data_IF_762236694598
#
_entry.id   IF_762236694598
#
_cell.length_a   1.000
_cell.length_b   1.000
_cell.length_c   1.000
_cell.angle_alpha   90.00
_cell.angle_beta   90.00
_cell.angle_gamma   90.00
#
_symmetry.space_group_name_H-M   'P 1'
#
loop_
_entity.id
_entity.type
_entity.pdbx_description
1 polymer ?
#
# COMPACT_ATOMS: atom_id res chain seq x y z
N UNK A 1 -3.10 -89.19 -64.50
CA UNK A 1 -4.08 -89.73 -63.87
C UNK A 1 -4.84 -89.35 -63.10
N UNK A 2 -5.81 -88.21 -63.11
CA UNK A 2 -6.84 -88.08 -64.11
C UNK A 2 -7.91 -87.10 -63.53
N UNK A 3 -7.97 -86.36 -64.83
CA UNK A 3 -9.38 -85.93 -65.56
C UNK A 3 -10.91 -86.46 -64.58
N UNK A 4 -11.20 -84.71 -64.91
CA UNK A 4 -12.87 -83.95 -65.43
C UNK A 4 -12.97 -82.92 -64.84
N UNK A 5 -12.91 -81.74 -66.69
CA UNK A 5 -13.46 -82.33 -67.65
C UNK A 5 -15.20 -81.80 -67.42
N UNK A 6 -15.64 -81.13 -66.78
CA UNK A 6 -16.54 -80.75 -68.25
C UNK A 6 -17.29 -78.87 -67.51
N UNK A 7 -17.09 -78.05 -68.43
CA UNK A 7 -16.80 -77.82 -69.96
C UNK A 7 -17.08 -76.51 -70.06
N UNK A 8 -16.20 -75.50 -71.30
CA UNK A 8 -16.74 -74.67 -71.43
C UNK A 8 -17.71 -74.40 -72.87
N UNK A 9 -18.33 -73.60 -73.55
CA UNK A 9 -17.79 -72.44 -73.34
C UNK A 9 -19.51 -71.31 -73.55
N UNK A 10 -18.56 -69.91 -73.58
CA UNK A 10 -18.33 -68.85 -74.15
C UNK A 10 -18.22 -67.68 -73.29
N UNK A 11 -16.76 -66.91 -73.51
CA UNK A 11 -16.06 -66.46 -74.14
C UNK A 11 -16.85 -64.63 -74.94
N UNK A 12 -16.28 -63.91 -74.26
CA UNK A 12 -15.21 -63.22 -74.85
C UNK A 12 -14.73 -61.55 -74.31
N UNK A 13 -13.78 -61.97 -73.56
CA UNK A 13 -13.02 -60.89 -73.50
C UNK A 13 -13.82 -59.41 -73.07
N UNK A 14 -12.65 -58.53 -71.62
CA UNK A 14 -11.46 -58.10 -71.93
C UNK A 14 -10.47 -58.01 -70.60
N UNK A 15 -9.39 -58.85 -71.07
CA UNK A 15 -8.15 -58.47 -70.16
C UNK A 15 -8.15 -57.29 -68.65
N UNK A 16 -8.05 -58.07 -67.55
CA UNK A 16 -7.24 -57.38 -66.61
C UNK A 16 -5.83 -57.46 -66.75
N UNK A 17 -4.95 -57.25 -66.80
CA UNK A 17 -3.13 -57.73 -66.32
C UNK A 17 -3.34 -57.54 -65.09
N UNK A 18 -2.44 -58.63 -64.22
CA UNK A 18 -2.05 -59.62 -62.93
C UNK A 18 -0.97 -58.52 -62.25
N UNK A 19 -2.01 -58.86 -60.64
CA UNK A 19 -0.69 -58.76 -59.56
C UNK A 19 -0.03 -57.50 -59.17
N UNK A 20 -0.13 -56.73 -58.15
CA UNK A 20 0.85 -57.01 -57.09
C UNK A 20 0.22 -56.39 -55.38
N UNK A 21 0.76 -57.40 -54.78
CA UNK A 21 0.02 -56.54 -53.11
C UNK A 21 1.13 -55.56 -52.68
N UNK A 22 0.25 -54.49 -52.43
CA UNK A 22 0.85 -53.33 -52.04
C UNK A 22 -0.19 -52.73 -51.39
N UNK A 23 0.11 -51.84 -50.21
CA UNK A 23 -0.66 -50.72 -48.98
C UNK A 23 -0.86 -49.69 -49.92
N UNK A 24 -2.09 -49.29 -50.64
CA UNK A 24 -2.61 -48.63 -51.45
C UNK A 24 -3.32 -48.77 -52.07
N UNK A 25 -4.86 -48.23 -51.58
CA UNK A 25 -6.01 -47.22 -52.20
C UNK A 25 -5.35 -46.00 -51.80
N UNK A 26 -4.81 -45.50 -53.37
CA UNK A 26 -4.77 -44.05 -53.39
C UNK A 26 -5.78 -43.39 -54.10
N UNK A 27 -5.76 -42.08 -53.99
CA UNK A 27 -6.08 -41.50 -52.73
C UNK A 27 -7.72 -40.72 -52.71
N UNK A 28 -8.44 -40.40 -52.04
CA UNK A 28 -9.65 -39.78 -52.19
C UNK A 28 -8.99 -39.06 -51.23
N UNK A 29 -8.63 -37.72 -51.27
CA UNK A 29 -7.40 -36.46 -50.40
C UNK A 29 -8.97 -35.84 -49.30
N UNK A 30 -10.20 -36.23 -50.02
CA UNK A 30 -11.45 -35.36 -49.39
C UNK A 30 -12.19 -35.60 -48.21
N UNK A 31 -11.66 -36.88 -47.18
CA UNK A 31 -12.10 -36.55 -46.05
C UNK A 31 -11.37 -35.94 -44.89
N UNK A 32 -12.13 -35.09 -44.85
CA UNK A 32 -11.97 -33.95 -43.59
C UNK A 32 -11.59 -35.29 -42.35
N UNK A 33 -10.61 -35.63 -41.27
CA UNK A 33 -10.98 -36.38 -40.63
C UNK A 33 -11.59 -35.42 -39.43
N UNK A 34 -12.76 -36.09 -38.37
CA UNK A 34 -12.79 -35.32 -37.17
C UNK A 34 -12.04 -34.80 -36.18
N UNK A 35 -11.19 -33.94 -36.16
CA UNK A 35 -9.98 -33.96 -35.05
C UNK A 35 -10.62 -33.61 -33.95
N UNK A 36 -11.89 -32.71 -33.56
CA UNK A 36 -12.38 -32.69 -32.33
C UNK A 36 -12.77 -33.51 -31.27
N UNK A 37 -13.08 -34.89 -32.15
CA UNK A 37 -13.26 -36.22 -31.04
C UNK A 37 -12.27 -36.93 -30.45
N UNK A 38 -11.42 -36.06 -30.15
CA UNK A 38 -9.76 -36.17 -29.29
C UNK A 38 -10.12 -34.85 -27.83
N UNK A 39 -11.14 -34.16 -28.41
CA UNK A 39 -11.49 -33.08 -27.23
C UNK A 39 -10.00 -32.21 -27.32
N UNK A 40 -9.40 -32.06 -27.85
CA UNK A 40 -8.28 -31.69 -28.07
C UNK A 40 -7.61 -29.94 -27.11
N UNK A 41 -8.86 -29.14 -27.07
CA UNK A 41 -8.66 -27.96 -26.90
C UNK A 41 -9.41 -27.52 -25.51
N UNK A 42 -8.41 -27.20 -24.41
CA UNK A 42 -8.51 -26.81 -22.91
C UNK A 42 -9.15 -25.02 -22.61
N UNK A 43 -9.95 -24.55 -22.68
CA UNK A 43 -10.64 -23.56 -22.31
C UNK A 43 -10.90 -22.93 -23.13
N UNK A 44 -11.32 -23.94 -24.19
CA UNK A 44 -11.96 -23.01 -25.54
C UNK A 44 -12.85 -24.42 -26.42
N UNK A 45 -13.53 -24.17 -27.44
CA UNK A 45 -14.80 -24.79 -28.20
C UNK A 45 -13.87 -25.24 -29.27
N UNK A 46 -13.58 -26.59 -29.52
CA UNK A 46 -13.33 -27.40 -30.85
C UNK A 46 -13.31 -26.86 -32.01
N UNK A 47 -12.86 -26.42 -33.35
CA UNK A 47 -13.97 -26.10 -34.49
C UNK A 47 -12.94 -26.97 -35.37
N UNK A 48 -12.95 -28.26 -36.10
CA UNK A 48 -12.93 -29.25 -36.93
C UNK A 48 -12.71 -28.20 -38.05
N UNK A 49 -11.62 -28.50 -39.21
CA UNK A 49 -10.78 -27.99 -40.17
C UNK A 49 -10.09 -28.47 -41.07
N UNK A 50 -10.00 -28.40 -42.54
CA UNK A 50 -9.52 -29.22 -42.80
C UNK A 50 -7.51 -29.57 -42.86
N UNK A 51 -7.41 -30.99 -42.45
CA UNK A 51 -5.98 -31.21 -41.91
C UNK A 51 -6.05 -30.56 -40.45
N UNK A 52 -6.58 -30.88 -39.68
CA UNK A 52 -6.65 -30.32 -38.21
C UNK A 52 -7.54 -29.09 -37.64
N UNK A 53 -7.63 -28.43 -36.56
CA UNK A 53 -8.58 -28.04 -35.63
C UNK A 53 -8.20 -26.67 -35.05
N UNK A 54 -9.16 -25.81 -34.67
CA UNK A 54 -8.92 -24.43 -34.66
C UNK A 54 -9.72 -24.58 -32.98
N UNK A 55 -9.20 -23.69 -31.87
CA UNK A 55 -9.76 -24.03 -31.13
C UNK A 55 -10.22 -21.71 -30.65
N UNK A 56 -11.82 -21.70 -30.94
CA UNK A 56 -12.25 -20.79 -30.07
C UNK A 56 -12.30 -20.67 -28.51
N UNK A 57 -11.15 -20.13 -28.48
CA UNK A 57 -10.81 -19.84 -26.74
C UNK A 57 -11.97 -19.07 -26.11
N UNK A 58 -12.42 -19.50 -24.76
CA UNK A 58 -13.30 -18.75 -23.59
C UNK A 58 -12.75 -17.57 -23.59
N UNK A 59 -14.26 -16.48 -23.11
CA UNK A 59 -13.42 -15.31 -22.71
C UNK A 59 -12.73 -15.01 -21.47
N UNK A 60 -11.33 -14.39 -21.66
CA UNK A 60 -10.02 -14.03 -20.72
C UNK A 60 -9.41 -15.24 -20.66
N UNK A 61 -9.45 -15.88 -22.36
CA UNK A 61 -8.30 -16.63 -23.03
C UNK A 61 -7.58 -16.34 -24.43
N UNK A 62 -6.39 -16.46 -24.90
CA UNK A 62 -5.88 -16.09 -26.15
C UNK A 62 -5.59 -17.04 -26.69
N UNK A 63 -5.22 -17.21 -27.94
CA UNK A 63 -4.42 -18.28 -28.71
C UNK A 63 -3.55 -17.83 -29.90
N UNK A 64 -2.33 -17.72 -29.40
CA UNK A 64 -1.24 -17.19 -31.13
C UNK A 64 -1.28 -18.28 -32.33
N UNK A 65 -1.90 -19.67 -32.17
CA UNK A 65 -1.64 -20.72 -32.48
C UNK A 65 -2.79 -21.69 -32.68
N UNK A 66 -3.95 -21.00 -32.56
CA UNK A 66 -4.93 -21.63 -32.98
C UNK A 66 -5.59 -23.53 -32.24
N UNK A 67 -4.31 -23.56 -31.73
CA UNK A 67 -4.56 -25.08 -30.97
C UNK A 67 -4.97 -25.08 -29.61
N UNK A 68 -4.42 -23.89 -28.77
CA UNK A 68 -4.26 -23.99 -27.49
C UNK A 68 -4.73 -22.84 -26.84
N UNK A 69 -5.50 -22.22 -25.66
CA UNK A 69 -5.96 -21.35 -24.90
C UNK A 69 -5.20 -21.11 -23.81
N UNK A 70 -4.35 -20.17 -23.77
CA UNK A 70 -3.99 -19.42 -22.68
C UNK A 70 -4.58 -18.80 -21.89
N UNK A 71 -4.65 -18.25 -20.23
CA UNK A 71 -5.39 -17.48 -20.08
C UNK A 71 -4.50 -16.00 -20.37
N UNK A 72 -5.30 -14.78 -20.31
CA UNK A 72 -4.79 -13.29 -20.90
C UNK A 72 -4.13 -12.63 -19.34
N UNK A 73 -3.12 -11.98 -19.35
CA UNK A 73 -2.74 -11.47 -18.02
C UNK A 73 -3.32 -10.14 -18.37
N UNK A 74 -4.40 -9.79 -17.66
CA UNK A 74 -4.54 -8.30 -17.70
C UNK A 74 -3.89 -7.36 -16.71
N UNK A 75 -2.84 -7.49 -15.94
CA UNK A 75 -2.43 -7.18 -15.57
C UNK A 75 -0.85 -6.45 -15.67
N UNK A 76 -0.67 -7.56 -16.64
CA UNK A 76 0.97 -7.19 -17.81
C UNK A 76 1.01 -5.27 -18.61
N UNK A 77 -0.40 -4.73 -18.67
CA UNK A 77 -0.62 -3.53 -18.78
C UNK A 77 -0.40 -2.59 -17.88
N UNK A 78 -0.37 -2.81 -16.27
CA UNK A 78 -0.22 -2.08 -14.87
C UNK A 78 -1.33 -0.94 -14.95
N UNK A 79 -2.46 -1.78 -15.17
CA UNK A 79 -3.70 -0.85 -14.84
C UNK A 79 -3.98 -0.48 -13.68
N UNK A 80 -3.66 -0.49 -12.45
CA UNK A 80 -3.58 -0.50 -11.18
C UNK A 80 -2.31 0.56 -10.70
N UNK A 81 -2.41 1.71 -10.45
CA UNK A 81 -1.91 3.20 -10.38
C UNK A 81 -1.26 3.15 -9.19
N UNK A 82 -1.88 3.44 -7.82
CA UNK A 82 -1.18 2.75 -6.43
C UNK A 82 -2.06 1.96 -6.05
N UNK A 83 -1.32 0.51 -6.75
CA UNK A 83 -2.12 -0.90 -6.07
C UNK A 83 -1.74 -2.06 -6.20
N UNK A 84 -1.54 -3.08 -5.71
CA UNK A 84 -1.69 -4.11 -6.17
C UNK A 84 -2.50 -4.55 -7.53
N UNK A 85 -2.03 -4.96 -8.60
CA UNK A 85 -2.76 -5.87 -9.55
C UNK A 85 -2.91 -7.61 -9.50
N UNK A 86 -4.49 -7.73 -9.45
CA UNK A 86 -4.42 -9.16 -9.55
C UNK A 86 -5.15 -9.48 -10.61
N UNK A 87 -4.35 -10.60 -11.03
CA UNK A 87 -5.37 -11.35 -12.30
C UNK A 87 -6.07 -12.13 -12.07
N UNK A 88 -7.68 -12.34 -13.09
CA UNK A 88 -8.70 -12.74 -12.74
C UNK A 88 -8.98 -13.26 -14.37
N UNK A 89 -9.65 -14.19 -14.42
CA UNK A 89 -10.76 -14.94 -15.51
C UNK A 89 -11.46 -13.78 -16.28
N UNK A 90 -11.03 -12.92 -17.20
CA UNK A 90 -11.27 -12.14 -18.24
C UNK A 90 -11.54 -10.86 -17.26
N UNK A 91 -10.44 -10.83 -16.80
CA UNK A 91 -10.50 -9.40 -16.71
C UNK A 91 -9.62 -9.21 -15.09
N UNK A 92 -9.22 -7.77 -14.23
CA UNK A 92 -8.12 -7.96 -13.38
C UNK A 92 -9.38 -6.98 -11.84
N UNK A 93 -8.40 -7.48 -11.10
CA UNK A 93 -8.52 -6.51 -9.45
C UNK A 93 -7.37 -5.76 -9.22
N UNK A 94 -7.69 -4.44 -9.24
CA UNK A 94 -7.01 -3.90 -7.94
C UNK A 94 -7.15 -3.69 -6.45
N UNK A 95 -6.01 -3.79 -5.78
CA UNK A 95 -6.23 -3.84 -4.09
C UNK A 95 -5.26 -2.38 -4.07
N UNK A 96 -5.88 -1.42 -3.60
CA UNK A 96 -5.45 -0.13 -3.60
C UNK A 96 -4.60 0.22 -2.14
N UNK A 97 -4.00 1.30 -2.40
CA UNK A 97 -2.76 1.69 -1.01
C UNK A 97 -3.51 2.33 -0.03
N UNK A 98 -3.59 2.41 0.90
CA UNK A 98 -4.05 3.54 1.72
C UNK A 98 -4.25 4.90 1.02
N UNK A 99 -5.13 5.37 1.22
CA UNK A 99 -5.49 6.58 0.52
C UNK A 99 -6.06 6.66 -0.83
N UNK A 100 -5.95 5.87 -1.36
CA UNK A 100 -6.57 5.80 -3.13
C UNK A 100 -8.06 4.78 -3.30
N UNK A 101 -8.95 5.08 -4.36
CA UNK A 101 -9.75 4.62 -4.91
C UNK A 101 -10.17 4.13 -6.11
N UNK A 102 -11.05 3.66 -6.65
CA UNK A 102 -11.09 3.56 -8.03
C UNK A 102 -10.52 2.09 -8.25
N UNK A 103 -11.78 1.63 -9.88
CA UNK A 103 -11.51 0.27 -10.22
C UNK A 103 -9.67 0.23 -10.15
N UNK A 104 -9.30 1.47 -10.93
CA UNK A 104 -7.47 1.43 -11.35
C UNK A 104 -6.57 2.19 -9.97
N UNK A 105 -7.02 2.67 -8.92
CA UNK A 105 -6.70 2.88 -7.69
C UNK A 105 -6.36 4.41 -8.17
N UNK A 106 -6.68 5.30 -9.29
CA UNK A 106 -6.73 6.82 -9.94
C UNK A 106 -7.12 7.76 -9.22
N UNK A 107 -8.60 7.50 -8.19
CA UNK A 107 -8.67 8.62 -7.09
C UNK A 107 -8.26 8.63 -5.38
N UNK A 108 -7.47 9.42 -5.43
CA UNK A 108 -7.40 10.35 -4.56
C UNK A 108 -8.31 10.44 -3.44
N UNK A 109 -8.42 9.57 -2.21
CA UNK A 109 -8.99 10.03 -1.03
C UNK A 109 -8.27 10.90 -0.23
N UNK A 110 -8.83 12.41 -0.48
CA UNK A 110 -8.00 13.26 -0.08
C UNK A 110 -9.20 13.53 1.56
N UNK A 111 -8.47 12.62 2.76
CA UNK A 111 -8.90 12.44 4.10
C UNK A 111 -8.45 13.97 4.70
N UNK A 112 -8.10 14.84 4.51
CA UNK A 112 -7.70 16.24 4.81
C UNK A 112 -8.80 17.17 4.77
N UNK A 113 -9.56 16.91 3.20
CA UNK A 113 -10.38 18.58 2.73
C UNK A 113 -11.97 18.53 3.62
N UNK A 114 -11.74 17.72 5.00
CA UNK A 114 -12.79 18.17 5.67
C UNK A 114 -12.17 18.54 7.23
N UNK A 115 -10.87 18.97 7.23
CA UNK A 115 -10.11 19.30 8.25
C UNK A 115 -10.36 18.41 9.55
N UNK A 116 -10.30 18.06 9.44
CA UNK A 116 -10.48 16.50 10.57
C UNK A 116 -9.69 17.09 11.71
N UNK A 117 -8.20 17.34 11.65
CA UNK A 117 -7.76 17.30 13.09
C UNK A 117 -7.73 18.56 13.53
N UNK A 118 -7.79 18.22 15.29
CA UNK A 118 -8.09 19.07 15.94
C UNK A 118 -6.98 19.89 16.76
N UNK A 119 -7.25 20.64 17.76
CA UNK A 119 -6.38 21.54 18.86
C UNK A 119 -5.05 21.50 18.17
N UNK A 120 -5.03 22.54 16.82
CA UNK A 120 -3.95 23.18 15.76
C UNK A 120 -3.04 21.70 15.51
N UNK A 121 -3.34 20.37 15.66
CA UNK A 121 -3.30 19.50 14.28
C UNK A 121 -3.01 19.78 12.82
N UNK A 122 -1.95 19.75 12.25
CA UNK A 122 -1.87 19.40 10.66
C UNK A 122 -2.34 18.58 10.08
N UNK A 123 -3.23 18.27 9.46
CA UNK A 123 -3.65 16.93 8.77
C UNK A 123 -2.40 16.93 7.45
N UNK A 124 -2.10 15.34 6.77
CA UNK A 124 -1.19 15.42 6.11
C UNK A 124 -1.89 14.00 5.20
N UNK A 125 -2.26 14.18 3.60
CA UNK A 125 -2.96 13.11 3.07
C UNK A 125 -1.96 12.43 3.14
N UNK A 126 -2.68 11.18 3.30
CA UNK A 126 -1.93 9.88 2.90
C UNK A 126 -0.98 9.57 1.68
N UNK A 127 -1.78 10.47 0.73
CA UNK A 127 -1.08 10.14 -0.60
C UNK A 127 -0.23 11.44 -0.72
N UNK A 128 -0.11 11.92 -0.08
CA UNK A 128 1.32 13.23 -0.22
C UNK A 128 2.44 12.33 0.49
N UNK A 129 2.93 11.21 -0.50
CA UNK A 129 4.56 11.10 0.17
C UNK A 129 5.50 12.68 -0.06
N UNK A 130 5.97 12.90 1.37
CA UNK A 130 7.25 13.63 1.22
C UNK A 130 8.35 13.29 0.40
N UNK A 131 8.65 14.06 -0.85
CA UNK A 131 9.40 14.14 -1.77
C UNK A 131 10.57 13.02 -1.09
N UNK A 132 11.00 11.69 -1.47
CA UNK A 132 12.16 10.88 -0.48
C UNK A 132 13.50 11.51 -1.72
N UNK A 133 13.54 12.37 -2.18
CA UNK A 133 14.25 12.70 -3.03
C UNK A 133 14.35 14.01 -3.60
N UNK A 134 15.24 15.14 -2.66
CA UNK A 134 15.56 16.46 -2.46
C UNK A 134 17.11 16.35 -3.20
N UNK A 135 17.54 16.47 -4.37
CA UNK A 135 19.13 16.28 -4.74
C UNK A 135 19.39 17.42 -3.97
N UNK A 136 20.46 17.59 -3.42
CA UNK A 136 21.28 18.51 -2.61
C UNK A 136 21.18 18.76 -1.20
N UNK A 137 20.28 17.74 -0.32
CA UNK A 137 20.53 17.77 1.20
C UNK A 137 21.14 16.59 1.71
N UNK A 138 22.07 16.88 2.11
CA UNK A 138 23.35 15.78 2.95
C UNK A 138 22.55 14.68 3.70
N UNK A 139 22.67 13.80 4.22
CA UNK A 139 22.30 12.29 4.74
C UNK A 139 22.15 12.82 5.78
N UNK A 140 22.68 13.58 6.89
CA UNK A 140 22.74 13.91 7.78
C UNK A 140 21.30 14.43 8.69
N UNK A 141 20.86 15.64 7.49
CA UNK A 141 19.86 16.22 7.61
C UNK A 141 18.33 15.57 7.77
N UNK A 142 18.18 14.37 6.79
CA UNK A 142 16.89 13.42 6.88
C UNK A 142 16.61 12.83 7.87
N UNK A 143 17.58 12.60 9.24
CA UNK A 143 17.08 11.92 10.23
C UNK A 143 16.61 13.83 11.31
N UNK A 144 16.87 14.62 11.05
CA UNK A 144 16.08 15.55 11.76
C UNK A 144 15.35 15.79 11.89
N UNK A 145 14.85 15.97 10.48
CA UNK A 145 12.67 15.85 10.42
C UNK A 145 11.99 14.69 10.95
N UNK A 146 13.04 13.48 11.41
CA UNK A 146 11.85 12.29 11.73
C UNK A 146 11.69 12.57 13.50
N UNK A 147 11.78 13.71 13.90
CA UNK A 147 10.74 13.72 15.37
C UNK A 147 9.77 14.89 15.25
N UNK A 148 8.66 14.43 14.11
CA UNK A 148 7.31 14.72 13.93
C UNK A 148 6.70 14.40 15.18
N UNK A 149 6.47 15.27 16.39
CA UNK A 149 5.65 15.02 17.26
C UNK A 149 4.00 14.41 16.85
N UNK A 150 3.83 13.39 17.11
CA UNK A 150 2.52 12.62 16.88
C UNK A 150 1.54 12.84 17.87
N UNK A 151 0.25 12.90 18.46
CA UNK A 151 -0.78 12.55 18.34
C UNK A 151 -0.51 11.24 18.66
N UNK A 152 -0.84 10.51 20.53
CA UNK A 152 -0.36 9.00 20.12
C UNK A 152 -1.33 8.42 20.01
N UNK A 153 -1.49 7.93 18.68
CA UNK A 153 -2.48 7.46 18.28
C UNK A 153 -1.63 6.01 17.59
N UNK A 154 -2.31 4.48 17.51
CA UNK A 154 -1.90 3.09 17.67
C UNK A 154 -1.89 3.26 15.93
N UNK A 155 -2.70 3.70 15.24
CA UNK A 155 -2.61 3.45 14.13
C UNK A 155 -2.63 5.13 13.26
N UNK A 156 -1.73 5.05 12.29
CA UNK A 156 -1.69 6.14 10.94
C UNK A 156 -1.57 7.56 11.31
N UNK A 157 -1.30 7.94 9.98
CA UNK A 157 -0.08 9.04 10.03
C UNK A 157 -1.40 10.80 9.56
N UNK A 158 -2.37 10.27 10.08
CA UNK A 158 -3.67 11.74 9.60
C UNK A 158 -2.94 12.79 10.29
N UNK A 159 -3.24 13.11 10.93
CA UNK A 159 -2.64 13.96 12.29
C UNK A 159 -1.72 14.52 12.84
N UNK A 160 -0.87 15.38 12.48
CA UNK A 160 0.67 15.73 13.17
C UNK A 160 0.90 17.09 13.45
N UNK A 161 1.28 17.24 14.60
CA UNK A 161 1.79 18.53 14.99
C UNK A 161 2.79 18.94 14.60
N UNK A 162 2.75 19.68 13.65
CA UNK A 162 3.92 20.29 13.00
C UNK A 162 5.04 21.62 13.54
N UNK A 163 5.65 21.52 14.53
CA UNK A 163 6.61 21.81 14.93
C UNK A 163 7.81 22.59 13.90
N UNK A 164 7.67 24.10 13.70
CA UNK A 164 8.19 24.52 12.92
C UNK A 164 9.36 25.33 13.34
N UNK A 165 9.68 24.75 14.70
CA UNK A 165 11.03 25.32 15.67
C UNK A 165 11.35 23.82 16.36
N UNK A 166 12.67 23.48 15.44
CA UNK A 166 13.20 22.32 16.30
C UNK A 166 14.32 22.57 17.77
N UNK A 167 14.35 23.07 18.47
CA UNK A 167 15.05 23.06 19.74
C UNK A 167 14.80 21.68 20.51
N UNK A 168 15.88 21.01 20.94
CA UNK A 168 16.01 19.80 21.99
C UNK A 168 15.06 20.29 23.03
N UNK A 169 15.06 21.19 23.70
CA UNK A 169 13.69 21.30 24.28
C UNK A 169 12.41 21.73 24.37
N UNK A 170 12.35 21.36 22.71
CA UNK A 170 10.46 21.38 22.28
C UNK A 170 9.93 20.01 22.18
N UNK A 171 10.91 19.04 22.61
CA UNK A 171 10.64 17.33 21.92
C UNK A 171 9.43 16.71 23.12
N UNK A 172 9.64 17.98 24.29
CA UNK A 172 8.76 17.49 25.45
C UNK A 172 7.31 18.09 25.49
N UNK A 173 6.50 18.53 24.36
CA UNK A 173 5.60 19.33 24.69
C UNK A 173 4.06 18.31 23.74
N UNK A 174 4.52 17.45 23.43
CA UNK A 174 3.46 17.00 22.16
C UNK A 174 3.01 15.26 22.54
N UNK A 175 3.45 14.92 23.64
CA UNK A 175 2.53 13.52 24.14
C UNK A 175 1.45 13.86 24.96
N UNK A 176 1.03 14.59 24.56
CA UNK A 176 -0.38 15.37 25.61
C UNK A 176 -1.67 15.13 24.66
N UNK A 177 -1.96 14.71 23.75
CA UNK A 177 -2.97 14.69 22.99
C UNK A 177 -2.55 13.43 22.05
N UNK A 178 -4.06 12.40 22.19
CA UNK A 178 -4.69 11.23 21.80
C UNK A 178 -5.67 11.33 20.81
N UNK A 179 -5.55 10.14 20.16
CA UNK A 179 -6.90 9.76 18.87
C UNK A 179 -6.07 10.43 17.45
N UNK A 180 -7.18 9.66 16.62
CA UNK A 180 -6.77 9.68 15.00
C UNK A 180 -6.73 11.43 14.87
N UNK A 181 -7.70 12.43 15.37
CA UNK A 181 -8.13 13.72 15.10
C UNK A 181 -7.06 14.60 16.27
N UNK A 182 -6.34 14.04 17.25
CA UNK A 182 -5.88 14.75 18.08
C UNK A 182 -7.00 15.55 19.51
N UNK A 183 -8.30 14.55 19.57
CA UNK A 183 -9.37 15.36 19.62
C UNK A 183 -9.05 14.80 21.78
N UNK A 184 -8.40 13.61 21.89
CA UNK A 184 -8.29 13.50 23.56
C UNK A 184 -7.34 14.06 23.99
N UNK A 185 -7.54 14.60 25.39
CA UNK A 185 -6.36 15.01 26.40
C UNK A 185 -5.91 13.80 26.83
N UNK A 186 -4.74 13.68 27.28
CA UNK A 186 -4.00 12.95 27.75
C UNK A 186 -3.69 13.25 29.46
N UNK A 187 -4.15 12.76 30.86
CA UNK A 187 -3.93 13.53 31.64
C UNK A 187 -2.85 13.04 32.35
N UNK A 188 -1.67 13.60 32.35
CA UNK A 188 -0.15 13.22 32.82
C UNK A 188 0.02 13.61 34.25
N UNK A 189 -0.71 13.91 35.20
CA UNK A 189 -0.62 14.12 36.10
C UNK A 189 -1.36 13.05 37.17
N UNK A 190 -1.29 11.74 36.64
CA UNK A 190 -1.55 10.44 36.54
C UNK A 190 0.02 10.05 36.95
N UNK A 191 0.99 10.20 36.55
CA UNK A 191 1.94 10.05 36.60
C UNK A 191 2.99 10.98 37.50
N UNK A 192 2.16 11.43 38.73
CA UNK A 192 2.56 12.52 39.44
C UNK A 192 3.86 13.16 38.71
N UNK A 193 3.78 14.48 37.89
CA UNK A 193 4.94 14.71 37.69
C UNK A 193 5.67 15.84 38.33
N UNK A 194 4.55 16.61 38.97
CA UNK A 194 4.99 17.58 40.28
C UNK A 194 6.39 17.10 41.18
N UNK A 195 7.01 18.00 42.29
CA UNK A 195 7.90 17.80 42.73
C UNK A 195 7.41 18.69 44.13
N UNK A 196 8.20 18.26 45.32
CA UNK A 196 8.14 18.78 46.64
C UNK A 196 6.19 19.36 46.97
N UNK A 197 5.79 18.22 46.86
CA UNK A 197 4.34 18.55 47.32
C UNK A 197 3.17 19.43 46.15
N UNK A 198 3.85 19.91 45.60
CA UNK A 198 2.65 20.78 44.20
C UNK A 198 1.82 20.22 43.83
N UNK A 199 0.77 20.60 43.62
CA UNK A 199 -0.17 20.22 43.17
C UNK A 199 -0.26 20.16 41.52
N UNK A 200 -0.34 18.96 40.77
CA UNK A 200 -0.45 19.01 39.31
C UNK A 200 -2.04 18.98 38.96
N UNK A 201 -2.27 19.79 37.81
CA UNK A 201 -3.34 20.05 37.01
C UNK A 201 -2.99 19.84 35.72
N UNK A 202 -4.48 19.13 35.15
CA UNK A 202 -4.35 18.80 34.45
C UNK A 202 -4.62 19.90 33.25
N UNK A 203 -4.01 20.28 31.58
CA UNK A 203 -4.62 21.28 30.86
C UNK A 203 -4.38 20.82 29.25
N UNK A 204 -5.18 21.03 28.48
CA UNK A 204 -4.99 20.71 27.35
C UNK A 204 -4.02 21.11 26.72
N UNK A 205 -3.46 20.16 26.09
CA UNK A 205 -1.88 19.52 25.72
C UNK A 205 -0.34 19.51 26.56
N UNK A 206 -1.03 19.19 27.77
CA UNK A 206 0.17 19.05 29.03
C UNK A 206 -0.29 19.47 30.63
N UNK A 207 0.14 19.95 31.58
CA UNK A 207 -0.19 19.78 32.91
C UNK A 207 0.94 20.77 33.22
N UNK A 208 0.33 21.83 34.56
CA UNK A 208 1.01 22.76 35.05
C UNK A 208 0.98 22.24 36.71
N UNK A 209 2.23 22.54 37.08
CA UNK A 209 2.13 22.16 38.76
C UNK A 209 1.84 23.31 39.56
N UNK A 210 1.45 23.67 40.19
CA UNK A 210 1.41 25.13 41.10
C UNK A 210 2.03 24.68 42.35
N UNK A 211 3.35 25.37 42.45
CA UNK A 211 4.33 25.30 43.88
C UNK A 211 3.86 25.76 44.95
N UNK A 212 3.94 25.03 45.94
CA UNK A 212 3.86 25.84 47.37
C UNK A 212 5.39 26.58 47.75
N UNK A 213 4.79 27.38 48.56
CA UNK A 213 5.65 28.57 48.78
C UNK A 213 6.83 28.24 49.06
N UNK A 214 8.04 28.53 48.92
CA UNK A 214 9.54 27.97 48.97
C UNK A 214 10.28 27.57 47.62
N UNK A 215 8.82 27.31 46.70
CA UNK A 215 9.44 26.32 45.15
C UNK A 215 9.32 26.83 44.23
N UNK A 216 10.07 26.22 43.28
CA UNK A 216 10.11 27.66 41.75
C UNK A 216 10.50 26.18 40.84
N UNK A 217 10.14 26.67 40.10
CA UNK A 217 10.52 25.76 38.71
C UNK A 217 9.35 24.78 37.84
N UNK A 218 9.05 24.50 36.47
CA UNK A 218 8.27 23.80 35.64
C UNK A 218 7.59 22.34 36.42
N UNK A 219 8.25 21.55 36.95
CA UNK A 219 7.74 20.82 38.03
C UNK A 219 8.16 21.25 39.58
N UNK A 220 8.17 22.08 40.04
CA UNK A 220 8.56 23.38 41.24
C UNK A 220 9.60 22.00 41.71
N UNK A 221 10.52 21.62 41.28
CA UNK A 221 11.66 20.97 41.74
C UNK A 221 13.01 21.90 42.45
N UNK A 222 13.22 23.00 42.25
CA UNK A 222 13.76 24.14 42.69
C UNK A 222 13.52 24.73 44.08
N UNK A 223 14.00 24.69 45.12
CA UNK A 223 14.18 25.40 46.58
C UNK A 223 14.52 26.74 46.18
N UNK A 224 13.40 27.97 46.76
CA UNK A 224 13.98 29.07 46.87
C UNK A 224 14.27 29.50 47.82
N UNK A 225 15.70 29.99 47.86
CA UNK A 225 16.89 29.95 49.20
C UNK A 225 16.55 31.62 48.98
N UNK A 226 16.04 31.77 50.07
CA UNK A 226 15.58 33.09 50.64
C UNK A 226 16.82 33.80 51.61
N UNK A 227 17.56 32.86 51.81
CA UNK A 227 19.05 33.93 52.71
C UNK A 227 19.61 34.43 51.24
N UNK A 228 19.85 34.68 49.92
CA UNK A 228 20.16 35.10 48.90
C UNK A 228 19.26 36.63 48.94
N UNK A 229 19.47 37.68 49.70
CA UNK A 229 19.19 38.88 49.70
C UNK A 229 19.20 39.03 47.88
N UNK A 230 17.64 39.14 47.48
CA UNK A 230 17.30 39.35 46.02
C UNK A 230 17.95 41.27 45.99
N UNK A 231 18.62 41.88 45.24
CA UNK A 231 18.96 42.87 44.94
C UNK A 231 18.62 43.83 45.41
N UNK A 232 18.27 44.17 46.70
CA UNK A 232 17.29 45.54 47.67
C UNK A 232 17.54 46.32 46.20
N UNK A 233 16.82 46.77 46.11
CA UNK A 233 16.10 48.24 45.30
C UNK A 233 16.83 49.50 46.09
N UNK A 234 18.65 49.71 45.01
CA UNK A 234 18.42 50.80 45.68
C UNK A 234 17.90 52.29 44.98
N UNK A 235 16.88 52.29 45.86
CA UNK A 235 16.66 53.58 45.98
C UNK A 235 17.31 54.45 46.64
N UNK A 236 17.99 55.15 45.89
CA UNK A 236 19.01 56.03 46.39
C UNK A 236 17.54 57.11 47.07
N UNK A 237 17.42 57.36 47.91
CA UNK A 237 16.76 58.23 48.73
C UNK A 237 16.40 58.84 50.41
N UNK A 238 17.69 59.87 50.41
CA UNK A 238 18.05 60.59 51.79
C UNK A 238 18.22 60.11 52.93
N UNK A 239 19.50 60.23 53.84
CA UNK A 239 19.70 60.50 55.14
C UNK A 239 19.68 59.21 55.85
N UNK A 240 20.76 58.57 56.29
CA UNK A 240 21.46 59.49 57.21
C UNK A 240 22.83 59.35 58.21
N UNK A 241 23.91 59.84 57.61
CA UNK A 241 24.93 60.10 58.82
C UNK A 241 26.49 59.18 58.43
N UNK A 242 27.27 59.54 57.41
CA UNK A 242 29.01 59.23 57.76
C UNK A 242 29.25 59.14 58.62
N UNK A 243 29.90 58.87 59.75
CA UNK A 243 31.22 58.71 60.56
C UNK A 243 32.10 58.14 60.29
N UNK A 244 33.35 58.92 59.98
CA UNK A 244 34.47 59.24 59.99
C UNK A 244 34.99 58.15 61.03
N UNK A 245 35.87 57.15 60.94
CA UNK A 245 36.86 56.88 61.36
C UNK A 245 37.70 55.76 60.55
#
# INVERSE_FOLDING_TARGET
WDWFMAGEPEAIVLRFERKISLHSKSFNCEVNLDDCKSKPCDYGRCIDKINGYECACEPGYTGERRAECTGVDECSSNPCIHGRCQDLINGYKCTCDSGWSGQNCDINNNECESNPCMNGGTCKDMTQRLPLHLPGLPELLLHLSRRMARCASVNLLLCQIVSTHFNISDAFFFNFLQGQTCEIDINECVKSPCRNGAVCLNTMGGYQCKCLPGYTGQKCETDIDDCKPSMMHLRRGSGSRLRFD
#
